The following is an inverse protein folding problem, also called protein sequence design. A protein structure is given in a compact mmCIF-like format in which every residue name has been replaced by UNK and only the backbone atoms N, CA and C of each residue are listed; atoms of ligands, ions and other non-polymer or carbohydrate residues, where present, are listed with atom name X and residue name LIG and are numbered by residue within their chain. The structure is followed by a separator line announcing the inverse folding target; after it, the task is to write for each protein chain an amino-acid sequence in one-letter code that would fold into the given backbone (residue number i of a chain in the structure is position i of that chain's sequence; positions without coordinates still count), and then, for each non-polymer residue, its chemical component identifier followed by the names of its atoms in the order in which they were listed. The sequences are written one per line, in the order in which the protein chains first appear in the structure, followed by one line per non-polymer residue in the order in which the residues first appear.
data_IF_415076277176
#
_entry.id   IF_415076277176
#
_cell.length_a   1.000
_cell.length_b   1.000
_cell.length_c   1.000
_cell.angle_alpha   90.00
_cell.angle_beta   90.00
_cell.angle_gamma   90.00
#
_symmetry.space_group_name_H-M   'P 1'
#
loop_
_entity.id
_entity.type
_entity.pdbx_description
1 polymer ?
#
# COMPACT_ATOMS: atom_id res chain seq x y z
N UNK A 1 2.26 -1.95 9.07
CA UNK A 1 1.69 -2.04 7.60
C UNK A 1 0.84 -3.23 7.08
N UNK A 2 0.07 -3.28 6.38
CA UNK A 2 -1.17 -4.36 5.85
C UNK A 2 -0.21 -5.34 4.90
N UNK A 3 0.94 -4.72 4.66
CA UNK A 3 1.71 -5.74 3.84
C UNK A 3 2.07 -7.30 4.11
N UNK A 4 2.65 -7.38 5.31
CA UNK A 4 2.70 -8.32 6.28
C UNK A 4 1.41 -9.41 6.41
N UNK A 5 0.25 -9.01 6.68
CA UNK A 5 -0.44 -9.13 6.77
C UNK A 5 -0.97 -10.03 5.02
N UNK A 6 -1.25 -8.93 4.51
CA UNK A 6 -1.25 -9.83 3.03
C UNK A 6 -0.24 -10.86 2.40
N UNK A 7 1.18 -10.81 2.66
CA UNK A 7 2.29 -11.79 2.33
C UNK A 7 2.24 -12.96 3.64
N UNK A 8 1.60 -12.81 4.81
CA UNK A 8 1.18 -14.21 5.18
C UNK A 8 0.15 -14.88 4.65
N UNK A 9 -1.02 -14.11 4.70
CA UNK A 9 -2.44 -14.68 4.42
C UNK A 9 -1.88 -15.45 2.88
N UNK A 10 -1.31 -14.57 1.81
CA UNK A 10 -0.55 -15.36 0.55
C UNK A 10 0.25 -16.72 0.67
N UNK A 11 1.23 -17.17 1.87
CA UNK A 11 1.73 -17.76 2.43
C UNK A 11 1.32 -19.03 3.12
N UNK A 12 -0.13 -18.79 3.58
CA UNK A 12 -1.02 -19.74 4.18
C UNK A 12 -1.71 -20.42 3.10
N UNK A 13 -2.25 -19.46 2.23
CA UNK A 13 -3.12 -20.53 1.16
C UNK A 13 -1.93 -20.82 -0.02
N UNK A 14 -0.43 -20.12 0.11
CA UNK A 14 0.01 -21.35 -0.93
C UNK A 14 1.68 -22.18 -0.18
N UNK A 15 1.57 -22.97 0.56
CA UNK A 15 2.37 -23.65 1.43
C UNK A 15 3.71 -24.46 0.60
N UNK A 16 3.20 -24.41 -0.52
CA UNK A 16 4.22 -25.02 -1.53
C UNK A 16 5.35 -23.88 -2.24
N UNK A 17 4.84 -23.17 -2.18
CA UNK A 17 5.55 -21.69 -3.14
C UNK A 17 6.48 -20.52 -1.60
N UNK A 18 7.54 -21.19 -1.69
CA UNK A 18 8.46 -20.41 -0.78
C UNK A 18 9.27 -19.13 -1.37
N UNK A 19 9.66 -18.37 -0.34
CA UNK A 19 10.63 -16.75 -1.23
C UNK A 19 9.94 -15.77 -1.76
N UNK A 20 8.84 -15.98 -2.10
CA UNK A 20 8.07 -14.91 -2.75
C UNK A 20 7.62 -13.80 -1.59
N UNK A 21 8.38 -13.59 -0.83
CA UNK A 21 8.24 -12.54 -0.06
C UNK A 21 8.75 -10.96 -0.21
N UNK A 22 10.46 -11.66 -0.88
CA UNK A 22 11.27 -10.40 -1.34
C UNK A 22 10.79 -10.05 -2.41
N UNK A 23 10.30 -10.29 -3.42
CA UNK A 23 9.58 -9.89 -4.30
C UNK A 23 8.62 -9.13 -4.56
N UNK A 24 7.50 -8.94 -3.36
CA UNK A 24 6.50 -8.63 -2.50
C UNK A 24 7.37 -7.72 -1.93
N UNK A 25 7.67 -7.10 -1.47
CA UNK A 25 8.55 -6.22 -0.40
C UNK A 25 9.54 -5.61 -1.51
N UNK A 26 9.93 -5.99 -2.55
CA UNK A 26 11.02 -5.27 -3.60
C UNK A 26 10.57 -4.65 -4.11
N UNK A 27 9.05 -5.28 -5.14
CA UNK A 27 8.18 -3.87 -5.97
C UNK A 27 7.25 -3.49 -5.46
N UNK A 28 6.86 -3.70 -4.00
CA UNK A 28 6.19 -2.03 -3.45
C UNK A 28 7.18 -0.82 -3.31
N UNK A 29 8.29 -1.63 -2.80
CA UNK A 29 9.49 -0.41 -2.71
C UNK A 29 9.97 0.73 -3.73
N UNK A 30 9.89 -0.22 -4.77
CA UNK A 30 10.11 -0.24 -6.12
C UNK A 30 9.02 0.45 -6.77
N UNK A 31 7.88 0.32 -7.10
CA UNK A 31 6.95 1.40 -7.16
C UNK A 31 6.40 2.22 -6.61
N UNK A 32 6.80 2.58 -5.39
CA UNK A 32 6.61 3.75 -4.14
C UNK A 32 7.64 4.69 -4.56
N UNK A 33 9.08 4.31 -5.14
CA UNK A 33 10.06 5.33 -5.34
C UNK A 33 9.70 5.86 -7.02
N UNK A 34 9.24 4.76 -7.77
CA UNK A 34 8.35 4.95 -9.09
C UNK A 34 8.33 6.08 -9.09
N UNK A 35 6.62 5.63 -8.33
CA UNK A 35 5.03 6.81 -8.44
C UNK A 35 5.96 8.33 -7.82
N UNK A 36 6.44 8.19 -6.68
CA UNK A 36 7.22 9.54 -6.38
C UNK A 36 8.10 10.03 -7.53
N UNK A 37 8.94 9.63 -8.19
CA UNK A 37 9.79 10.00 -9.30
C UNK A 37 8.66 10.72 -10.36
N UNK A 38 7.95 9.96 -10.55
CA UNK A 38 6.75 10.19 -11.93
C UNK A 38 5.87 11.18 -11.32
N UNK A 39 5.50 11.56 -9.81
CA UNK A 39 4.84 12.49 -9.55
C UNK A 39 5.39 13.70 -9.62
N UNK A 40 6.51 13.49 -9.27
CA UNK A 40 7.58 14.64 -9.31
C UNK A 40 7.85 15.12 -10.94
N UNK A 41 8.02 14.67 -11.79
CA UNK A 41 8.05 14.79 -13.29
C UNK A 41 6.87 15.15 -13.36
N UNK A 42 5.82 15.11 -13.61
CA UNK A 42 4.47 15.47 -13.84
C UNK A 42 4.59 16.70 -13.03
N UNK A 43 4.87 16.75 -11.93
CA UNK A 43 4.49 18.21 -10.99
C UNK A 43 5.59 18.91 -11.82
N UNK A 44 6.60 18.80 -12.24
CA UNK A 44 7.72 19.93 -12.64
C UNK A 44 7.29 20.42 -14.12
N UNK A 45 6.95 19.15 -14.81
CA UNK A 45 6.08 19.28 -16.43
C UNK A 45 4.85 20.37 -16.33
N UNK A 46 3.95 20.13 -15.52
CA UNK A 46 2.83 21.01 -15.29
C UNK A 46 3.04 22.49 -14.73
N UNK A 47 3.91 22.75 -13.97
CA UNK A 47 4.76 23.87 -13.86
C UNK A 47 5.43 25.06 -14.61
N UNK A 48 5.83 24.02 -15.83
CA UNK A 48 7.21 24.55 -16.63
C UNK A 48 5.76 25.56 -18.11
N UNK A 49 4.84 24.17 -18.55
CA UNK A 49 3.68 24.40 -19.46
C UNK A 49 2.93 25.78 -18.53
N UNK A 50 3.07 25.90 -17.26
CA UNK A 50 2.50 26.70 -16.68
C UNK A 50 2.99 28.64 -16.81
N UNK A 51 4.12 28.73 -17.84
CA UNK A 51 4.95 29.49 -17.25
C UNK A 51 5.42 30.10 -16.22
N UNK A 52 6.18 29.01 -15.38
CA UNK A 52 6.68 29.06 -13.76
C UNK A 52 8.20 29.91 -14.51
N UNK A 53 8.19 31.01 -13.91
CA UNK A 53 9.76 31.58 -14.10
C UNK A 53 10.89 31.20 -12.91
N UNK A 54 11.42 30.63 -12.51
CA UNK A 54 12.05 30.80 -11.01
C UNK A 54 13.12 32.16 -10.48
N UNK A 55 12.65 33.23 -9.76
CA UNK A 55 12.93 33.96 -9.48
C UNK A 55 12.01 35.46 -9.58
N UNK A 56 11.20 35.15 -10.39
CA UNK A 56 10.16 36.35 -10.43
C UNK A 56 9.71 37.03 -9.35
N UNK A 57 9.32 38.30 -8.92
CA UNK A 57 8.74 39.28 -7.83
C UNK A 57 7.32 38.38 -7.83
N UNK A 58 6.79 38.63 -8.94
CA UNK A 58 5.50 38.30 -9.33
C UNK A 58 5.27 37.02 -10.50
N UNK A 59 4.31 35.88 -9.90
CA UNK A 59 3.99 34.84 -10.63
C UNK A 59 2.55 35.05 -11.28
N UNK A 60 2.65 34.05 -12.00
CA UNK A 60 1.12 34.28 -13.07
C UNK A 60 0.25 33.63 -12.10
N UNK A 61 -1.28 33.72 -12.00
CA UNK A 61 -2.26 33.28 -10.86
C UNK A 61 -2.59 31.71 -11.86
N UNK A 62 -2.17 31.40 -13.05
CA UNK A 62 -1.96 30.24 -13.16
C UNK A 62 -0.96 29.07 -12.89
N UNK A 63 -0.11 29.33 -12.53
CA UNK A 63 1.00 28.53 -11.53
C UNK A 63 0.87 28.25 -10.32
N UNK A 64 -0.02 29.20 -9.67
CA UNK A 64 -0.28 28.98 -8.30
C UNK A 64 -1.96 28.21 -8.24
N UNK A 65 -2.55 28.14 -9.31
CA UNK A 65 -3.79 27.16 -9.55
C UNK A 65 -3.39 25.81 -10.03
N UNK A 66 -2.19 25.56 -10.47
CA UNK A 66 -1.55 24.61 -10.71
C UNK A 66 -1.22 23.89 -9.70
N UNK A 67 -0.15 24.58 -8.62
CA UNK A 67 0.08 24.03 -7.60
C UNK A 67 -0.50 23.90 -6.65
N UNK A 68 -2.01 24.32 -6.38
CA UNK A 68 -3.25 24.78 -5.92
C UNK A 68 -3.71 23.37 -5.88
N UNK A 69 -3.78 22.79 -7.19
CA UNK A 69 -4.43 21.73 -7.65
C UNK A 69 -3.52 19.87 -7.70
N UNK A 70 -2.37 20.39 -7.84
CA UNK A 70 -1.54 19.27 -7.81
C UNK A 70 -1.04 18.97 -6.28
N UNK A 71 -0.99 19.89 -5.00
CA UNK A 71 -0.83 19.05 -3.81
C UNK A 71 -2.25 18.78 -3.13
N UNK A 72 -3.22 19.33 -3.56
CA UNK A 72 -4.47 19.45 -2.90
C UNK A 72 -5.41 18.54 -3.40
N UNK A 73 -5.66 18.79 -4.50
CA UNK A 73 -7.17 18.20 -5.30
C UNK A 73 -6.68 16.82 -5.86
N UNK A 74 -5.57 16.78 -6.32
CA UNK A 74 -4.73 15.68 -6.63
C UNK A 74 -5.04 14.70 -5.60
N UNK A 75 -4.06 14.61 -4.69
CA UNK A 75 -3.97 13.84 -3.31
C UNK A 75 -5.39 12.96 -2.80
N UNK A 76 -6.19 14.41 -2.68
CA UNK A 76 -7.45 14.39 -2.41
C UNK A 76 -8.44 12.65 -3.00
N UNK A 77 -8.12 13.28 -4.33
CA UNK A 77 -8.82 12.04 -5.43
C UNK A 77 -8.10 11.10 -5.49
N UNK A 78 -7.06 11.03 -5.00
CA UNK A 78 -5.97 9.48 -5.10
C UNK A 78 -6.65 8.86 -4.04
N UNK A 79 -6.61 9.30 -2.39
CA UNK A 79 -7.69 8.75 -0.89
C UNK A 79 -8.89 8.18 -1.93
N UNK A 80 -9.63 9.25 -2.02
CA UNK A 80 -10.85 8.67 -2.37
C UNK A 80 -11.05 7.61 -3.22
N UNK A 81 -10.41 7.46 -4.46
CA UNK A 81 -10.10 6.27 -5.02
C UNK A 81 -9.53 5.14 -4.46
N UNK A 82 -8.92 5.43 -3.70
CA UNK A 82 -7.76 4.10 -2.74
C UNK A 82 -8.71 3.73 -1.76
N UNK A 83 -9.90 4.57 -0.92
CA UNK A 83 -10.59 4.16 -0.29
C UNK A 83 -11.74 3.49 -0.82
N UNK A 84 -12.33 3.67 -1.86
CA UNK A 84 -12.86 2.92 -2.82
C UNK A 84 -12.55 1.26 -3.27
N UNK A 85 -11.30 1.27 -3.32
CA UNK A 85 -10.68 -0.31 -3.52
C UNK A 85 -10.77 -0.46 -2.27
N UNK A 86 -10.26 0.35 -0.94
CA UNK A 86 -10.26 -0.54 0.14
C UNK A 86 -11.61 -1.17 0.76
N UNK A 87 -12.62 -0.28 0.40
CA UNK A 87 -14.14 -0.97 0.61
C UNK A 87 -14.63 -2.12 -0.17
N UNK A 88 -14.17 -2.09 -1.50
CA UNK A 88 -14.47 -3.08 -2.08
C UNK A 88 -13.34 -4.40 -1.47
N UNK A 89 -12.51 -4.20 -0.63
CA UNK A 89 -11.71 -5.46 -0.18
C UNK A 89 -11.94 -5.47 1.24
N UNK A 90 -12.85 -6.50 1.63
CA UNK A 90 -13.65 -6.74 2.99
C UNK A 90 -12.75 -7.28 3.39
N UNK A 91 -12.15 -6.81 4.71
CA UNK A 91 -11.22 -7.34 5.56
C UNK A 91 -12.40 -7.92 6.24
N UNK A 92 -12.87 -8.79 5.96
CA UNK A 92 -13.94 -9.50 6.59
C UNK A 92 -13.36 -10.34 8.02
N UNK A 93 -13.87 -9.69 9.18
CA UNK A 93 -13.35 -10.24 10.33
C UNK A 93 -13.52 -12.16 10.37
N UNK A 94 -14.75 -12.81 9.64
CA UNK A 94 -14.73 -13.82 9.36
C UNK A 94 -13.16 -14.80 8.76
N UNK A 95 -12.05 -13.78 8.10
CA UNK A 95 -10.98 -14.81 7.55
C UNK A 95 -10.05 -14.44 8.91
N UNK A 96 -10.22 -13.19 9.91
CA UNK A 96 -9.58 -13.41 10.72
C UNK A 96 -9.47 -14.68 12.13
N UNK A 97 -11.45 -14.66 12.01
CA UNK A 97 -11.69 -15.82 13.64
C UNK A 97 -11.20 -17.31 12.48
N UNK A 98 -11.29 -17.41 11.20
CA UNK A 98 -11.11 -18.88 10.66
C UNK A 98 -9.48 -18.83 11.10
N UNK A 99 -8.36 -18.05 10.78
CA UNK A 99 -7.53 -18.23 11.04
C UNK A 99 -7.14 -18.45 12.65
N UNK A 100 -7.53 -17.64 13.50
CA UNK A 100 -7.19 -17.69 15.04
C UNK A 100 -7.65 -18.69 15.45
N UNK A 101 -9.05 -19.51 14.59
CA UNK A 101 -9.37 -20.81 15.12
C UNK A 101 -9.12 -21.88 14.44
N UNK A 102 -7.88 -21.53 13.26
CA UNK A 102 -6.68 -22.95 12.71
C UNK A 102 -5.40 -22.79 13.74
N UNK A 103 -5.25 -21.49 14.28
CA UNK A 103 -3.85 -21.58 15.13
C UNK A 103 -4.08 -22.06 16.36
N UNK A 104 -5.57 -21.97 16.95
CA UNK A 104 -5.62 -22.66 18.28
C UNK A 104 -6.12 -24.33 18.04
N UNK A 105 -6.23 -24.64 17.19
CA UNK A 105 -6.24 -26.09 17.18
C UNK A 105 -4.91 -26.50 16.71
N UNK A 106 -4.44 -26.26 16.05
CA UNK A 106 -2.76 -26.54 16.05
C UNK A 106 -1.71 -26.48 17.65
N UNK A 107 -2.26 -25.25 18.00
CA UNK A 107 -1.50 -25.47 19.28
C UNK A 107 -1.98 -26.19 20.76
N UNK A 108 -3.66 -26.79 20.82
CA UNK A 108 -4.27 -27.76 21.60
C UNK A 108 -3.38 -29.10 20.88
N UNK A 109 -3.28 -28.99 19.66
CA UNK A 109 -2.95 -30.61 19.30
C UNK A 109 -1.10 -30.73 19.80
N UNK A 110 -0.86 -29.58 19.60
CA UNK A 110 1.05 -29.21 20.16
C UNK A 110 0.66 -29.74 21.48
N UNK A 111 0.31 -29.42 22.23
CA UNK A 111 0.35 -29.64 23.38
C UNK A 111 -0.64 -30.86 23.99
N UNK A 112 -1.51 -31.53 23.67
CA UNK A 112 -1.45 -32.39 23.87
C UNK A 112 -0.40 -33.72 23.56
N UNK A 113 0.43 -33.48 22.33
CA UNK A 113 1.19 -34.25 21.50
C UNK A 113 2.67 -34.68 22.86
N UNK A 114 2.89 -32.77 23.07
CA UNK A 114 3.67 -33.12 23.99
C UNK A 114 3.04 -33.95 25.62
N UNK A 115 2.12 -33.66 25.82
CA UNK A 115 1.50 -34.52 26.94
C UNK A 115 1.21 -35.82 27.04
N UNK A 116 1.19 -36.41 26.12
CA UNK A 116 1.37 -37.88 25.46
C UNK A 116 3.02 -38.43 25.29
N UNK A 117 4.40 -37.53 25.33
CA UNK A 117 5.39 -37.97 25.07
C UNK A 117 6.11 -38.03 26.38
N UNK A 118 5.30 -37.27 28.02
CA UNK A 118 5.99 -37.84 29.00
C UNK A 118 5.32 -38.62 30.24
#
# INVERSE_FOLDING_TARGET
SMLPDVVDNFRQMNPRVNGLEAIFYSSFVFFTKLSAGIALGISTMSLEFAGYSSGACRQSYLVVLTLKILIGAVPAVLIILGLIIFIFYPITEDSRRETELALNNIRLQTRRSTLIVI
#
